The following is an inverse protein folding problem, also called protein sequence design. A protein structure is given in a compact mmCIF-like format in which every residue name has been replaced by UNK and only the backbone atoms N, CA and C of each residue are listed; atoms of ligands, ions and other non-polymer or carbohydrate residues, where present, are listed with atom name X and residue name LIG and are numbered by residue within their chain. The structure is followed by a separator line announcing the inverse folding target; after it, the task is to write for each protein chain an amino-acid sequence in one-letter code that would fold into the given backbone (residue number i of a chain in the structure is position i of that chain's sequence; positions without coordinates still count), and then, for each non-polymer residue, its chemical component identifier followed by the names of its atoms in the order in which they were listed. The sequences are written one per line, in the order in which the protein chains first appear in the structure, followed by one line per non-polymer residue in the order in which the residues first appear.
data_IF_198628011600
#
_entry.id   IF_198628011600
#
_cell.length_a   1.000
_cell.length_b   1.000
_cell.length_c   1.000
_cell.angle_alpha   90.00
_cell.angle_beta   90.00
_cell.angle_gamma   90.00
#
_symmetry.space_group_name_H-M   'P 1'
#
loop_
_entity.id
_entity.type
_entity.pdbx_description
1 polymer ?
#
# COMPACT_ATOMS: atom_id res chain seq x y z
N UNK A 1 64.43 -31.57 -7.39
CA UNK A 1 63.30 -32.10 -6.83
C UNK A 1 63.39 -31.38 -5.56
N UNK A 2 63.48 -29.75 -5.84
CA UNK A 2 62.82 -28.24 -4.77
C UNK A 2 62.25 -27.16 -5.39
N UNK A 3 60.99 -27.16 -6.07
CA UNK A 3 60.29 -25.77 -6.60
C UNK A 3 59.04 -25.79 -6.03
N UNK A 4 58.28 -27.00 -5.65
CA UNK A 4 56.85 -27.19 -5.26
C UNK A 4 56.16 -26.19 -4.31
N UNK A 5 56.67 -26.13 -3.47
CA UNK A 5 56.59 -24.97 -2.29
C UNK A 5 56.67 -23.85 -2.00
N UNK A 6 57.20 -22.90 -3.23
CA UNK A 6 56.85 -21.30 -3.37
C UNK A 6 55.31 -21.27 -4.10
N UNK A 7 54.59 -21.81 -5.21
CA UNK A 7 53.98 -21.22 -5.70
C UNK A 7 52.65 -21.54 -5.13
N UNK A 8 52.41 -22.58 -3.86
CA UNK A 8 51.13 -22.65 -2.96
C UNK A 8 51.65 -21.41 -1.98
N UNK A 9 52.74 -20.92 -1.28
CA UNK A 9 52.27 -19.67 -0.87
C UNK A 9 52.04 -18.73 -1.35
N UNK A 10 52.47 -18.10 -2.58
CA UNK A 10 52.15 -17.51 -3.45
C UNK A 10 50.95 -17.06 -3.96
N UNK A 11 50.10 -18.40 -4.12
CA UNK A 11 48.19 -18.26 -4.36
C UNK A 11 47.87 -18.45 -2.72
N UNK A 12 48.18 -18.45 -2.35
CA UNK A 12 47.10 -18.38 -0.53
C UNK A 12 47.54 -17.02 -0.37
N UNK A 13 48.43 -16.19 -0.83
CA UNK A 13 48.34 -14.78 -0.50
C UNK A 13 47.32 -13.99 -1.70
N UNK A 14 47.63 -14.33 -2.57
CA UNK A 14 47.13 -13.56 -4.17
C UNK A 14 45.35 -14.14 -3.81
N UNK A 15 45.17 -14.86 -3.40
CA UNK A 15 43.42 -15.56 -2.74
C UNK A 15 42.85 -14.42 -1.56
N UNK A 16 44.03 -14.66 -0.35
CA UNK A 16 43.84 -13.91 1.08
C UNK A 16 43.43 -12.14 0.41
N UNK A 17 44.77 -11.85 -0.22
CA UNK A 17 44.38 -10.27 -0.82
C UNK A 17 43.20 -9.54 -1.53
N UNK A 18 42.69 -10.78 -2.50
CA UNK A 18 41.63 -10.64 -3.43
C UNK A 18 40.38 -10.58 -2.00
N UNK A 19 39.84 -11.53 -1.00
CA UNK A 19 38.93 -11.62 -0.51
C UNK A 19 38.98 -10.80 0.72
N UNK A 20 40.44 -9.68 0.85
CA UNK A 20 40.39 -8.75 1.56
C UNK A 20 39.57 -7.82 0.76
N UNK A 21 39.40 -7.07 -0.23
CA UNK A 21 39.58 -6.33 -1.07
C UNK A 21 37.65 -6.28 -1.19
N UNK A 22 37.19 -7.26 -1.51
CA UNK A 22 35.52 -7.23 -1.38
C UNK A 22 34.44 -6.83 -0.26
N UNK A 23 35.16 -7.23 1.29
CA UNK A 23 34.89 -6.69 2.10
C UNK A 23 35.12 -5.05 2.34
N UNK A 24 35.41 -4.55 1.42
CA UNK A 24 35.41 -2.81 1.90
C UNK A 24 33.80 -2.35 1.45
N UNK A 25 33.02 -2.34 2.08
CA UNK A 25 31.93 -1.24 2.24
C UNK A 25 30.89 -1.13 0.82
N UNK A 26 29.77 -1.41 1.17
CA UNK A 26 28.63 -1.19 0.65
C UNK A 26 28.56 0.04 0.85
N UNK A 27 29.06 1.09 0.65
CA UNK A 27 28.66 2.70 0.82
C UNK A 27 27.49 2.93 -0.15
N UNK A 28 26.42 3.01 0.81
CA UNK A 28 24.94 3.50 0.21
C UNK A 28 24.84 4.62 -0.37
N UNK A 29 24.24 4.95 -1.43
CA UNK A 29 24.65 6.10 -1.97
C UNK A 29 24.29 7.18 -0.70
N UNK A 30 24.21 8.51 -0.70
CA UNK A 30 23.45 9.05 0.09
C UNK A 30 21.85 9.36 -0.03
N UNK A 31 21.22 9.55 0.46
CA UNK A 31 19.63 9.61 0.31
C UNK A 31 19.25 10.99 -0.67
N UNK A 32 18.24 10.45 -1.68
CA UNK A 32 18.09 11.45 -2.37
C UNK A 32 17.42 12.40 -1.69
N UNK A 33 16.53 12.43 -0.68
CA UNK A 33 15.68 13.35 -0.05
C UNK A 33 16.11 12.90 1.63
N UNK A 34 15.97 14.29 2.37
CA UNK A 34 16.18 14.14 3.71
C UNK A 34 15.26 15.13 4.31
N UNK A 35 14.23 14.35 4.97
CA UNK A 35 12.93 15.23 5.74
C UNK A 35 13.41 15.21 6.93
N UNK A 36 13.24 16.04 7.92
CA UNK A 36 13.27 16.82 9.14
C UNK A 36 11.46 16.31 9.69
N UNK A 37 11.28 15.12 10.63
CA UNK A 37 10.34 14.57 10.76
C UNK A 37 9.78 15.17 11.72
N UNK A 38 10.59 15.75 13.02
CA UNK A 38 10.65 16.17 14.62
C UNK A 38 11.03 15.05 15.28
N UNK A 39 9.54 14.67 16.35
CA UNK A 39 9.81 13.75 16.87
C UNK A 39 9.76 12.14 17.04
N UNK A 40 10.46 11.10 17.48
CA UNK A 40 9.94 9.81 16.89
C UNK A 40 8.66 9.69 17.57
N UNK A 41 8.15 8.69 16.03
CA UNK A 41 6.73 8.70 16.12
C UNK A 41 6.87 7.02 16.71
N UNK A 42 5.16 7.74 17.47
CA UNK A 42 4.65 6.33 18.79
C UNK A 42 4.53 5.18 18.41
N UNK A 43 3.91 5.26 16.67
CA UNK A 43 3.12 3.82 16.14
C UNK A 43 3.18 4.16 14.58
N UNK A 44 3.41 3.17 14.02
CA UNK A 44 3.03 3.92 12.39
C UNK A 44 2.28 2.36 11.86
N UNK A 45 0.94 2.06 12.73
CA UNK A 45 -0.37 1.75 12.18
C UNK A 45 -1.32 2.72 12.37
N UNK A 46 -1.28 2.97 11.37
CA UNK A 46 -2.48 4.26 11.38
C UNK A 46 -3.90 3.48 11.60
N UNK A 47 -4.31 2.83 12.70
CA UNK A 47 -5.56 2.94 12.99
C UNK A 47 -5.66 3.44 14.36
N UNK A 48 -3.96 3.40 14.92
CA UNK A 48 -4.09 3.76 16.28
C UNK A 48 -2.73 5.42 16.21
N UNK A 49 -2.74 5.85 15.25
CA UNK A 49 -1.79 6.97 14.90
C UNK A 49 -2.63 8.25 15.98
N UNK A 50 -1.84 8.83 16.17
CA UNK A 50 -2.34 10.05 16.38
C UNK A 50 -1.36 11.56 16.64
N UNK A 51 0.01 10.95 16.44
CA UNK A 51 0.62 12.42 16.44
C UNK A 51 1.27 12.45 15.00
N UNK A 52 1.48 13.77 14.48
CA UNK A 52 1.80 14.56 13.30
C UNK A 52 2.93 13.78 12.64
N UNK A 53 3.84 13.47 13.67
CA UNK A 53 5.20 13.01 13.35
C UNK A 53 4.41 11.39 12.83
N UNK A 54 3.75 10.58 13.38
CA UNK A 54 3.18 9.40 12.59
C UNK A 54 2.98 9.06 11.79
N UNK A 55 1.37 10.19 11.76
CA UNK A 55 0.86 10.65 10.27
C UNK A 55 1.54 11.18 9.26
N UNK A 56 2.70 11.77 9.46
CA UNK A 56 3.56 11.89 8.35
C UNK A 56 4.34 10.52 7.59
N UNK A 57 4.65 9.81 8.27
CA UNK A 57 5.65 8.00 8.20
C UNK A 57 4.40 7.24 7.05
N UNK A 58 3.35 7.58 8.19
CA UNK A 58 1.79 6.55 7.92
C UNK A 58 1.53 7.33 6.56
N UNK A 59 1.08 7.97 6.25
CA UNK A 59 0.65 8.85 4.50
C UNK A 59 1.76 9.01 3.58
N UNK A 60 3.40 8.06 3.90
CA UNK A 60 4.23 7.96 3.19
C UNK A 60 4.32 6.47 2.88
N UNK A 61 3.97 5.77 3.74
CA UNK A 61 3.80 4.39 3.69
C UNK A 61 2.44 3.42 3.43
N UNK A 62 1.13 4.43 3.39
CA UNK A 62 0.26 3.68 3.18
C UNK A 62 -0.97 5.00 2.34
N UNK A 63 -1.47 4.44 1.36
CA UNK A 63 -3.02 5.20 0.43
C UNK A 63 -4.05 5.01 0.97
N UNK A 64 -4.59 5.98 0.80
CA UNK A 64 -6.60 5.34 0.72
C UNK A 64 -7.28 5.48 -0.57
N UNK A 65 -8.20 5.54 -0.47
CA UNK A 65 -9.27 5.36 -1.34
C UNK A 65 -8.93 6.73 -2.53
N UNK A 66 -8.68 7.55 -1.82
CA UNK A 66 -8.34 9.09 -2.65
C UNK A 66 -7.02 9.49 -2.06
N UNK A 67 -6.37 10.49 -2.73
CA UNK A 67 -5.51 11.75 -2.04
C UNK A 67 -5.48 12.91 -2.23
N UNK A 68 -5.88 13.75 -1.23
CA UNK A 68 -5.50 15.26 -1.33
C UNK A 68 -4.75 16.15 -2.62
N UNK A 69 -5.29 16.59 -3.93
CA UNK A 69 -4.00 17.03 -4.80
C UNK A 69 -3.44 18.70 -3.71
N UNK A 70 -2.23 18.45 -4.14
CA UNK A 70 -1.25 19.80 -3.19
C UNK A 70 -1.57 20.74 -3.82
N UNK A 71 -1.92 20.72 -4.84
CA UNK A 71 -2.49 22.70 -5.52
C UNK A 71 -3.89 22.50 -5.01
N UNK A 72 -4.48 22.05 -5.31
CA UNK A 72 -6.15 22.72 -5.22
C UNK A 72 -7.08 22.23 -4.31
N UNK A 73 -5.98 21.26 -3.46
CA UNK A 73 -7.28 20.85 -2.19
C UNK A 73 -8.45 19.78 -2.73
N UNK A 74 -8.02 19.66 -3.82
CA UNK A 74 -9.36 18.69 -3.94
C UNK A 74 -8.99 16.92 -3.81
N UNK A 75 -10.13 16.55 -3.68
CA UNK A 75 -9.62 14.56 -4.01
C UNK A 75 -9.58 14.19 -5.32
N UNK A 76 -7.89 13.69 -4.86
CA UNK A 76 -7.44 12.98 -6.58
C UNK A 76 -7.15 11.64 -6.57
N UNK A 77 -7.51 10.63 -7.28
CA UNK A 77 -7.45 9.31 -7.43
C UNK A 77 -6.44 8.74 -6.76
N UNK A 78 -6.08 7.65 -5.94
CA UNK A 78 -5.21 6.89 -5.39
C UNK A 78 -5.40 5.38 -5.60
N UNK A 79 -5.97 4.80 -4.60
CA UNK A 79 -6.04 3.42 -4.95
C UNK A 79 -7.50 3.15 -5.67
N UNK A 80 -8.35 4.02 -5.48
CA UNK A 80 -9.69 3.91 -6.09
C UNK A 80 -9.07 4.42 -7.64
N UNK A 81 -9.63 4.67 -8.60
CA UNK A 81 -9.43 4.92 -10.15
C UNK A 81 -10.26 6.25 -10.52
N UNK A 82 -11.46 5.79 -9.81
CA UNK A 82 -13.27 6.63 -10.04
C UNK A 82 -13.29 6.23 -8.98
N UNK A 83 -14.94 7.70 -8.76
CA UNK A 83 -15.88 7.22 -8.01
C UNK A 83 -17.28 7.78 -8.62
N UNK A 84 -18.30 7.44 -8.00
CA UNK A 84 -19.61 8.32 -8.22
C UNK A 84 -20.44 8.23 -7.00
N UNK A 85 -20.81 9.54 -6.74
CA UNK A 85 -21.56 9.86 -5.31
C UNK A 85 -23.43 10.17 -6.06
N UNK A 86 -23.90 9.57 -5.33
CA UNK A 86 -25.18 9.33 -5.25
C UNK A 86 -26.00 10.65 -5.34
N UNK A 87 -27.13 10.94 -6.13
CA UNK A 87 -27.78 12.39 -6.18
C UNK A 87 -28.56 12.52 -4.48
N UNK A 88 -28.37 11.88 -3.44
CA UNK A 88 -28.49 12.39 -2.13
C UNK A 88 -27.15 12.83 -0.95
N UNK A 89 -26.55 12.36 -2.00
CA UNK A 89 -24.82 12.34 -1.49
C UNK A 89 -24.46 11.29 -0.69
N UNK A 90 -25.31 10.45 0.03
CA UNK A 90 -24.87 9.53 0.95
C UNK A 90 -24.19 8.47 1.03
N UNK A 91 -24.38 7.67 -0.79
CA UNK A 91 -23.89 6.80 -0.89
C UNK A 91 -22.36 6.96 -2.28
N UNK A 92 -21.38 6.65 -1.52
CA UNK A 92 -20.17 6.64 -2.45
C UNK A 92 -20.12 5.33 -3.28
N UNK A 93 -19.72 4.95 -4.60
CA UNK A 93 -19.30 3.86 -4.70
C UNK A 93 -17.97 4.00 -5.78
N UNK A 94 -17.19 3.52 -5.16
CA UNK A 94 -15.45 3.97 -5.97
C UNK A 94 -14.60 2.62 -6.51
N UNK A 95 -14.18 2.73 -7.67
CA UNK A 95 -13.84 1.46 -8.42
C UNK A 95 -12.57 1.21 -8.41
N UNK A 96 -12.10 0.35 -7.41
CA UNK A 96 -10.87 0.18 -7.15
C UNK A 96 -9.74 -0.54 -8.27
N UNK A 97 -8.67 0.24 -8.69
CA UNK A 97 -7.69 0.20 -9.17
C UNK A 97 -7.17 -1.86 -9.47
N UNK A 98 -7.10 -2.63 -11.02
CA UNK A 98 -6.99 -4.11 -10.96
C UNK A 98 -5.77 -4.19 -10.93
N UNK A 99 -4.93 -3.22 -10.96
CA UNK A 99 -3.58 -3.26 -10.83
C UNK A 99 -2.87 -3.04 -9.09
N UNK A 100 -3.96 -2.57 -8.56
CA UNK A 100 -3.56 -2.23 -6.87
C UNK A 100 -2.71 -3.13 -5.96
N UNK A 101 -1.64 -3.54 -5.41
CA UNK A 101 -1.11 -4.61 -5.09
C UNK A 101 -0.40 -3.69 -3.58
N UNK A 102 -0.33 -4.54 -2.48
CA UNK A 102 0.35 -4.42 -1.07
C UNK A 102 1.85 -4.78 -1.86
N UNK A 103 2.18 -4.28 -0.79
CA UNK A 103 4.08 -4.68 -1.06
C UNK A 103 4.63 -5.72 -1.33
N UNK A 104 3.89 -6.78 -0.39
CA UNK A 104 4.10 -8.09 -0.97
C UNK A 104 3.57 -9.07 -2.15
N UNK A 105 3.02 -8.10 -2.99
CA UNK A 105 2.23 -8.54 -3.98
C UNK A 105 0.80 -9.03 -4.28
N UNK A 106 0.31 -8.89 -2.61
CA UNK A 106 -1.38 -8.96 -2.31
C UNK A 106 -2.30 -8.16 -3.50
N UNK A 107 -3.46 -8.64 -3.94
CA UNK A 107 -3.98 -7.82 -4.56
C UNK A 107 -4.96 -6.89 -3.69
N UNK A 108 -4.94 -5.68 -3.51
CA UNK A 108 -5.70 -4.80 -2.41
C UNK A 108 -7.39 -4.91 -3.20
N UNK A 109 -8.54 -5.22 -2.31
CA UNK A 109 -9.58 -5.65 -2.36
C UNK A 109 -10.78 -4.50 -1.74
N UNK A 110 -11.92 -4.34 -1.68
CA UNK A 110 -12.47 -3.41 -1.33
C UNK A 110 -12.98 -4.01 -0.03
N UNK A 111 -12.55 -5.39 0.54
CA UNK A 111 -13.01 -5.93 1.80
C UNK A 111 -11.62 -5.46 3.16
N UNK A 112 -10.50 -5.31 2.73
CA UNK A 112 -9.22 -5.13 2.96
C UNK A 112 -10.11 -3.10 3.66
N UNK A 113 -10.55 -2.55 2.86
CA UNK A 113 -10.88 -1.46 3.40
C UNK A 113 -12.60 -1.67 4.55
N UNK A 114 -12.99 -2.26 4.36
CA UNK A 114 -14.00 -2.87 5.00
C UNK A 114 -13.28 -3.26 6.45
N UNK A 115 -12.23 -3.89 6.16
CA UNK A 115 -12.05 -4.69 7.80
C UNK A 115 -10.92 -3.54 8.16
N UNK A 116 -10.26 -2.14 7.42
CA UNK A 116 -9.78 -1.82 8.63
C UNK A 116 -10.87 -0.41 8.85
N UNK A 117 -11.57 -0.30 8.30
CA UNK A 117 -12.48 0.87 9.01
C UNK A 117 -13.36 0.23 10.10
N UNK A 118 -13.28 -0.84 10.03
CA UNK A 118 -14.26 -1.68 10.75
C UNK A 118 -13.10 -1.67 12.56
N UNK A 119 -12.20 -2.38 12.03
CA UNK A 119 -11.26 -2.50 12.81
C UNK A 119 -10.63 -0.61 14.06
N UNK A 120 -10.91 0.27 12.75
CA UNK A 120 -10.54 1.34 13.83
C UNK A 120 -12.04 1.81 14.56
N UNK A 121 -13.33 1.54 13.63
CA UNK A 121 -14.22 1.96 14.59
C UNK A 121 -14.46 1.23 15.53
N UNK A 122 -13.89 -0.07 16.19
CA UNK A 122 -13.33 -0.69 16.78
C UNK A 122 -12.98 -0.50 18.26
N UNK A 123 -12.35 0.46 17.95
CA UNK A 123 -11.00 1.04 18.56
C UNK A 123 -11.91 2.49 19.09
N UNK A 124 -12.38 3.18 18.47
CA UNK A 124 -13.64 4.21 18.97
C UNK A 124 -15.05 3.98 19.14
N UNK A 125 -15.60 2.55 19.31
CA UNK A 125 -17.03 2.11 20.07
C UNK A 125 -17.08 2.39 20.98
N UNK A 126 -16.49 2.61 21.84
CA UNK A 126 -16.44 2.84 23.30
C UNK A 126 -17.32 4.67 23.59
N UNK A 127 -17.56 5.18 21.80
CA UNK A 127 -18.76 6.17 22.02
C UNK A 127 -19.27 5.68 20.47
N UNK A 128 -20.82 6.34 21.13
CA UNK A 128 -22.28 5.57 19.84
C UNK A 128 -21.64 5.81 18.28
N UNK A 129 -22.49 4.71 17.89
CA UNK A 129 -21.77 3.97 16.34
C UNK A 129 -22.86 5.14 15.58
N UNK A 130 -22.12 5.90 14.17
CA UNK A 130 -22.68 6.21 12.87
C UNK A 130 -22.81 5.10 12.16
N UNK A 131 -23.78 4.70 11.74
CA UNK A 131 -24.16 3.34 10.53
C UNK A 131 -23.09 3.42 9.37
N UNK A 132 -22.12 2.69 9.73
CA UNK A 132 -21.60 3.19 7.94
C UNK A 132 -21.94 1.57 7.54
N UNK A 133 -22.84 1.74 6.62
CA UNK A 133 -23.49 0.00 5.60
C UNK A 133 -22.33 -0.26 4.61
N UNK A 134 -21.43 -1.09 4.43
CA UNK A 134 -20.68 -1.29 3.55
C UNK A 134 -21.46 -2.69 3.17
N UNK A 135 -21.90 -2.73 1.63
CA UNK A 135 -22.68 -3.80 1.27
C UNK A 135 -21.15 -4.78 0.58
N UNK A 136 -21.72 -6.11 0.85
CA UNK A 136 -20.90 -7.47 1.02
C UNK A 136 -21.26 -8.28 -0.76
N UNK A 137 -20.74 -8.26 -1.69
CA UNK A 137 -21.01 -8.60 -2.94
C UNK A 137 -20.92 -9.61 -2.78
N UNK A 138 -21.61 -10.53 -2.58
CA UNK A 138 -21.76 -11.89 -2.32
C UNK A 138 -22.15 -12.90 -3.93
N UNK A 139 -22.67 -11.92 -4.59
CA UNK A 139 -23.05 -12.23 -6.00
C UNK A 139 -22.99 -10.69 -6.98
N UNK A 140 -22.38 -10.98 -8.23
CA UNK A 140 -22.08 -9.87 -8.89
C UNK A 140 -22.87 -9.57 -9.67
N UNK A 141 -24.37 -9.62 -9.95
CA UNK A 141 -25.53 -9.35 -10.43
C UNK A 141 -26.00 -8.94 -9.87
N UNK A 142 -26.39 -8.63 -8.37
CA UNK A 142 -27.09 -8.01 -7.73
C UNK A 142 -27.20 -6.29 -7.52
N UNK A 143 -26.02 -6.12 -7.53
CA UNK A 143 -26.01 -4.71 -7.20
C UNK A 143 -26.61 -3.35 -8.29
N UNK A 144 -26.10 -3.65 -9.39
CA UNK A 144 -26.23 -2.58 -10.55
C UNK A 144 -28.47 -2.46 -10.85
N UNK A 145 -29.03 -2.81 -9.82
CA UNK A 145 -30.31 -2.68 -10.12
C UNK A 145 -31.46 -1.55 -9.11
N UNK A 146 -30.66 -1.59 -8.16
CA UNK A 146 -31.37 -1.34 -6.65
C UNK A 146 -31.49 0.66 -6.16
N UNK A 147 -30.10 1.13 -7.07
CA UNK A 147 -30.06 2.65 -6.60
C UNK A 147 -30.36 3.63 -7.94
N UNK A 148 -31.22 4.55 -7.74
CA UNK A 148 -31.16 5.39 -8.85
C UNK A 148 -30.32 6.39 -8.88
N UNK A 149 -29.71 5.98 -10.14
CA UNK A 149 -28.53 7.36 -10.68
C UNK A 149 -27.10 6.75 -10.25
N UNK A 150 -26.76 5.39 -10.27
CA UNK A 150 -25.65 5.52 -10.39
C UNK A 150 -25.68 4.48 -12.03
N UNK A 151 -24.96 4.60 -12.66
CA UNK A 151 -24.02 4.17 -13.85
C UNK A 151 -23.94 2.90 -14.14
N UNK A 152 -24.51 2.31 -14.36
CA UNK A 152 -24.48 0.29 -14.61
C UNK A 152 -23.07 0.35 -14.88
N UNK A 153 -22.22 -0.61 -14.10
CA UNK A 153 -20.90 -0.86 -14.73
C UNK A 153 -20.77 -1.51 -16.16
N UNK A 154 -20.00 -1.32 -16.65
CA UNK A 154 -19.68 -1.83 -18.22
C UNK A 154 -19.51 -3.40 -17.61
N UNK A 155 -20.20 -4.31 -18.22
CA UNK A 155 -20.19 -5.37 -17.88
C UNK A 155 -18.08 -5.98 -18.44
N UNK A 156 -17.83 -6.51 -17.23
CA UNK A 156 -16.29 -7.53 -17.86
C UNK A 156 -16.97 -8.76 -18.01
N UNK A 157 -16.96 -9.10 -19.55
CA UNK A 157 -16.97 -10.13 -19.92
C UNK A 157 -16.21 -11.27 -19.33
N UNK A 158 -16.05 -11.95 -18.33
CA UNK A 158 -15.00 -12.87 -18.04
C UNK A 158 -15.41 -13.91 -19.17
N UNK A 159 -14.26 -13.85 -20.38
CA UNK A 159 -14.37 -15.18 -21.46
C UNK A 159 -13.83 -16.60 -20.80
N UNK A 160 -15.30 -17.03 -20.37
CA UNK A 160 -14.91 -18.52 -20.22
C UNK A 160 -14.44 -19.52 -21.19
N UNK A 161 -12.97 -19.42 -21.89
CA UNK A 161 -12.57 -20.64 -22.43
C UNK A 161 -12.03 -21.54 -21.26
N UNK A 162 -11.99 -22.80 -20.97
CA UNK A 162 -12.44 -23.75 -22.08
C UNK A 162 -11.33 -24.62 -21.62
N UNK A 163 -11.31 -25.83 -21.36
CA UNK A 163 -10.21 -27.12 -20.88
C UNK A 163 -10.07 -26.78 -19.67
#
# INVERSE_FOLDING_TARGET
MMVPCAHAALSLFTVCSVTFSVGCGRVSPPPDLVVINGPEPESLDPGVCSGQSDLRVAGALFDGLTRLDPKTAKASPSIAESWEISKDGRVYLFHIRPAARWSNGESITAEDFVYSWRLSSSIFARFRPLRLCIARPSRPTAIAGSWPGLSRPAAVTRSRNGT
#
